data_IF_168355763167
#
_entry.id   IF_168355763167
#
_cell.length_a   1.000
_cell.length_b   1.000
_cell.length_c   1.000
_cell.angle_alpha   90.00
_cell.angle_beta   90.00
_cell.angle_gamma   90.00
#
_symmetry.space_group_name_H-M   'P 1'
#
loop_
_entity.id
_entity.type
_entity.pdbx_description
1 polymer ?
#
# COMPACT_ATOMS: atom_id res chain seq x y z
N UNK A 1 17.81 0.96 31.97
CA UNK A 1 16.64 0.07 31.64
C UNK A 1 16.62 -0.25 29.91
N UNK A 2 16.88 -1.03 28.78
CA UNK A 2 16.85 -1.38 27.70
C UNK A 2 15.57 -1.05 27.10
N UNK A 3 14.79 0.35 26.37
CA UNK A 3 13.60 0.54 25.63
C UNK A 3 14.04 -0.95 24.33
N UNK A 4 12.55 -1.56 25.10
CA UNK A 4 12.15 -2.46 24.33
C UNK A 4 12.22 -1.51 22.79
N UNK A 5 13.38 -2.40 21.76
CA UNK A 5 12.91 -2.23 20.65
C UNK A 5 11.39 -2.81 20.53
N UNK A 6 10.30 -2.08 19.81
CA UNK A 6 9.04 -2.14 19.57
C UNK A 6 9.08 -2.85 18.34
N UNK A 7 9.10 -4.59 18.05
CA UNK A 7 9.20 -5.44 17.18
C UNK A 7 8.14 -4.77 15.87
N UNK A 8 8.47 -4.58 14.63
CA UNK A 8 8.10 -4.44 13.60
C UNK A 8 6.75 -5.25 13.39
N UNK A 9 5.47 -4.89 12.88
CA UNK A 9 4.64 -5.72 12.52
C UNK A 9 5.04 -6.33 11.41
N UNK A 10 4.73 -7.71 11.11
CA UNK A 10 4.68 -8.55 10.07
C UNK A 10 3.79 -8.68 8.77
N UNK A 11 4.18 -8.50 7.61
CA UNK A 11 3.06 -8.60 6.58
C UNK A 11 2.16 -9.68 6.86
N UNK A 12 0.87 -9.20 7.04
CA UNK A 12 -0.35 -10.39 6.95
C UNK A 12 -0.30 -11.39 5.87
N UNK A 13 -0.46 -12.55 5.98
CA UNK A 13 -0.98 -13.70 4.81
C UNK A 13 -1.48 -13.14 3.57
N UNK A 14 -3.00 -12.61 3.98
CA UNK A 14 -3.51 -11.93 2.94
C UNK A 14 -2.91 -10.01 2.30
N UNK A 15 -2.25 -9.72 2.78
CA UNK A 15 -1.44 -8.29 2.07
C UNK A 15 -0.13 -9.11 1.28
N UNK A 16 -0.07 -8.41 0.24
CA UNK A 16 1.23 -7.94 -0.71
C UNK A 16 1.41 -6.82 -1.13
N UNK A 17 2.70 -6.60 -0.80
CA UNK A 17 3.59 -5.37 -1.11
C UNK A 17 4.84 -5.55 -2.40
N UNK A 18 4.87 -4.67 -2.89
CA UNK A 18 5.57 -4.57 -3.82
C UNK A 18 6.49 -3.02 -4.38
N UNK A 19 7.57 -2.44 -4.89
CA UNK A 19 7.76 -1.38 -4.90
C UNK A 19 8.45 -1.75 -6.65
N UNK A 20 8.55 -0.80 -7.07
CA UNK A 20 9.25 -0.37 -7.99
C UNK A 20 9.62 1.32 -9.01
N UNK A 21 10.19 1.18 -10.14
CA UNK A 21 10.69 2.53 -10.38
C UNK A 21 9.79 2.47 -12.17
N UNK A 22 9.15 3.77 -12.57
CA UNK A 22 9.06 3.61 -14.04
C UNK A 22 10.07 4.61 -14.78
N UNK A 23 10.95 3.94 -15.61
CA UNK A 23 11.89 5.02 -16.08
C UNK A 23 11.49 5.51 -17.54
N UNK A 24 10.28 5.47 -17.95
CA UNK A 24 9.21 5.90 -19.31
C UNK A 24 8.92 7.45 -18.73
N UNK A 25 8.45 7.99 -20.39
CA UNK A 25 8.07 9.48 -19.73
C UNK A 25 6.71 9.17 -19.43
N UNK A 26 5.55 10.28 -18.69
CA UNK A 26 4.39 9.73 -18.41
C UNK A 26 3.83 8.61 -17.96
N UNK A 27 4.40 8.34 -16.80
CA UNK A 27 4.00 7.01 -16.01
C UNK A 27 2.53 7.41 -16.14
N UNK A 28 1.94 8.29 -15.06
CA UNK A 28 0.52 8.50 -14.96
C UNK A 28 -0.17 8.28 -16.03
N UNK A 29 -0.39 8.90 -17.33
CA UNK A 29 -0.66 8.73 -18.27
C UNK A 29 -1.02 7.28 -19.08
N UNK A 30 0.29 6.92 -18.65
CA UNK A 30 0.35 4.82 -18.96
C UNK A 30 -0.34 4.64 -18.35
N UNK A 31 -0.22 4.94 -16.84
CA UNK A 31 -0.81 4.46 -16.03
C UNK A 31 -2.74 4.38 -15.98
N UNK A 32 -3.07 5.46 -16.37
CA UNK A 32 -4.35 6.00 -16.82
C UNK A 32 -4.97 5.26 -17.76
N UNK A 33 -4.38 4.62 -18.97
CA UNK A 33 -4.62 4.14 -19.97
C UNK A 33 -4.58 2.32 -20.11
N UNK A 34 -3.52 2.13 -19.12
CA UNK A 34 -3.36 0.71 -18.47
C UNK A 34 -4.82 0.10 -17.95
N UNK A 35 -5.43 1.37 -16.89
CA UNK A 35 -6.10 0.81 -15.69
C UNK A 35 -7.40 0.55 -16.80
N UNK A 36 -7.76 2.04 -17.74
CA UNK A 36 -8.47 2.02 -18.48
C UNK A 36 -9.19 0.99 -19.20
N UNK A 37 -7.69 -0.04 -19.83
CA UNK A 37 -7.84 -1.50 -21.02
C UNK A 37 -7.97 -2.46 -19.87
N UNK A 38 -7.88 -2.29 -18.91
CA UNK A 38 -8.09 -3.76 -17.63
C UNK A 38 -9.35 -3.68 -17.60
N UNK A 39 -9.98 -2.37 -16.99
CA UNK A 39 -11.17 -2.60 -16.68
C UNK A 39 -12.34 -2.78 -17.99
N UNK A 40 -12.09 -2.48 -19.13
CA UNK A 40 -12.84 -2.81 -20.40
C UNK A 40 -12.65 -4.18 -20.65
N UNK A 41 -11.28 -5.15 -20.58
CA UNK A 41 -11.29 -6.38 -20.42
C UNK A 41 -11.59 -6.96 -19.12
N UNK A 42 -12.27 -6.41 -18.26
CA UNK A 42 -12.65 -6.95 -17.46
C UNK A 42 -11.91 -8.12 -16.35
N UNK A 43 -10.58 -7.38 -16.68
CA UNK A 43 -8.81 -7.87 -15.40
C UNK A 43 -9.19 -7.27 -14.25
N UNK A 44 -9.99 -6.41 -14.05
CA UNK A 44 -10.05 -5.50 -12.53
C UNK A 44 -11.86 -5.03 -12.84
N UNK A 45 -12.67 -4.97 -11.54
CA UNK A 45 -13.77 -4.79 -11.59
C UNK A 45 -13.63 -2.94 -11.90
N UNK A 46 -13.31 -2.63 -11.00
CA UNK A 46 -12.79 -0.82 -11.31
C UNK A 46 -11.86 -0.33 -10.42
N UNK A 47 -11.71 0.85 -10.70
CA UNK A 47 -9.87 1.34 -10.50
C UNK A 47 -10.53 3.22 -10.20
N UNK A 48 -10.10 3.72 -9.75
CA UNK A 48 -10.10 5.23 -9.10
C UNK A 48 -8.73 5.60 -8.96
N UNK A 49 -8.59 7.18 -9.69
CA UNK A 49 -7.58 7.65 -8.68
C UNK A 49 -8.20 9.14 -8.12
N UNK A 50 -7.06 8.98 -6.86
CA UNK A 50 -7.38 9.86 -5.73
C UNK A 50 -6.80 11.29 -6.56
N UNK A 51 -7.59 12.69 -5.92
CA UNK A 51 -7.01 13.95 -5.99
C UNK A 51 -5.95 14.23 -4.82
N UNK A 52 -4.92 14.64 -6.17
CA UNK A 52 -3.53 14.97 -5.98
C UNK A 52 -4.00 15.79 -4.09
N UNK A 53 -3.55 15.65 -3.14
CA UNK A 53 -3.74 16.56 -1.87
C UNK A 53 -2.20 17.44 -1.89
N UNK A 54 -2.26 18.88 -1.32
CA UNK A 54 -1.16 19.35 -1.37
C UNK A 54 -0.13 19.13 -0.33
N UNK A 55 -0.66 17.94 0.68
CA UNK A 55 0.00 17.58 1.72
C UNK A 55 0.57 16.46 1.27
N UNK A 56 0.26 15.29 0.65
CA UNK A 56 0.70 14.13 -0.03
C UNK A 56 1.03 14.53 -1.90
N UNK A 57 2.43 14.53 -2.08
CA UNK A 57 2.56 15.26 -3.74
C UNK A 57 2.39 13.76 -4.78
N UNK A 58 2.06 12.67 -3.99
CA UNK A 58 1.90 11.11 -4.23
C UNK A 58 0.83 11.12 -5.37
N UNK A 59 0.91 10.70 -6.73
CA UNK A 59 -0.32 10.43 -7.29
C UNK A 59 -0.59 8.61 -6.96
N UNK A 60 -2.02 8.75 -6.54
CA UNK A 60 -2.76 7.46 -5.62
C UNK A 60 -3.20 6.71 -6.92
N UNK A 61 -3.49 5.68 -7.35
CA UNK A 61 -5.01 4.80 -8.01
C UNK A 61 -5.45 3.57 -6.71
N UNK A 62 -6.49 3.84 -6.88
CA UNK A 62 -7.37 2.56 -6.15
C UNK A 62 -7.91 1.81 -7.51
N UNK A 63 -7.23 -0.27 -7.09
CA UNK A 63 -8.17 -0.81 -8.04
C UNK A 63 -8.47 -2.16 -7.34
N UNK A 64 -9.56 -2.56 -8.16
CA UNK A 64 -10.27 -3.64 -7.13
C UNK A 64 -10.87 -4.76 -8.54
N UNK A 65 -10.28 -6.19 -8.14
CA UNK A 65 -10.27 -7.14 -9.17
C UNK A 65 -10.81 -8.13 -8.10
N UNK A 66 -11.49 -9.63 -8.98
CA UNK A 66 -11.93 -10.68 -8.06
C UNK A 66 -10.54 -11.76 -9.06
N UNK A 67 -9.93 -12.85 -7.69
CA UNK A 67 -9.06 -13.52 -7.91
C UNK A 67 -9.70 -15.10 -7.25
N UNK A 68 -8.94 -16.09 -8.26
CA UNK A 68 -9.86 -17.41 -8.20
C UNK A 68 -10.80 -17.55 -8.04
N UNK A 69 -11.66 -18.29 -6.81
CA UNK A 69 -12.90 -18.44 -6.88
C UNK A 69 -13.73 -16.73 -6.24
N UNK A 70 -13.26 -15.88 -6.70
CA UNK A 70 -14.11 -14.63 -6.75
C UNK A 70 -13.74 -13.67 -5.48
N UNK A 71 -12.59 -14.03 -4.97
CA UNK A 71 -12.01 -13.34 -3.62
C UNK A 71 -11.63 -12.21 -4.05
N UNK A 72 -12.35 -10.82 -3.64
CA UNK A 72 -12.27 -9.67 -3.48
C UNK A 72 -10.44 -9.46 -2.70
N UNK A 73 -9.91 -8.68 -4.05
CA UNK A 73 -8.86 -7.83 -4.05
C UNK A 73 -8.76 -6.23 -4.17
N UNK A 74 -8.22 -5.47 -3.09
CA UNK A 74 -7.65 -3.91 -2.61
C UNK A 74 -6.46 -3.82 -3.10
N UNK A 75 -6.54 -3.24 -4.03
CA UNK A 75 -4.73 -2.23 -4.35
C UNK A 75 -5.02 -1.14 -4.57
N UNK A 76 -3.85 -0.51 -3.52
CA UNK A 76 -3.30 0.89 -3.87
C UNK A 76 -1.72 1.09 -3.96
N UNK A 77 -2.17 1.84 -5.18
CA UNK A 77 -0.52 2.17 -5.96
C UNK A 77 -0.24 3.38 -6.05
N UNK A 78 0.86 4.05 -5.37
CA UNK A 78 1.19 5.26 -4.76
C UNK A 78 2.50 5.39 -6.26
N UNK A 79 2.41 6.36 -6.73
CA UNK A 79 3.64 7.36 -7.88
C UNK A 79 4.04 8.49 -7.08
N UNK A 80 5.13 8.48 -6.72
CA UNK A 80 5.90 9.60 -6.57
C UNK A 80 6.35 10.66 -7.23
N UNK A 81 6.20 11.68 -7.36
CA UNK A 81 6.59 12.84 -7.54
C UNK A 81 7.70 12.56 -8.70
N UNK A 82 8.23 13.34 -9.91
CA UNK A 82 9.68 13.28 -10.47
C UNK A 82 10.07 13.49 -9.90
N UNK A 83 11.61 12.50 -9.40
CA UNK A 83 12.44 12.89 -9.18
C UNK A 83 13.52 13.66 -9.67
N UNK A 84 14.05 14.78 -9.62
CA UNK A 84 15.40 15.99 -9.93
C UNK A 84 14.20 16.57 -11.82
N UNK A 85 15.41 16.30 -12.43
CA UNK A 85 14.95 16.65 -14.08
C UNK A 85 15.04 15.04 -14.52
N UNK A 86 14.85 14.58 -14.00
CA UNK A 86 14.49 12.93 -15.03
C UNK A 86 12.80 12.49 -15.02
N UNK A 87 12.66 11.89 -16.23
CA UNK A 87 10.70 11.48 -16.16
C UNK A 87 10.65 10.07 -15.17
N UNK A 88 11.64 9.74 -14.63
CA UNK A 88 11.82 7.86 -13.51
C UNK A 88 10.54 8.87 -12.59
N UNK A 89 10.00 7.86 -12.29
CA UNK A 89 8.98 7.53 -10.88
C UNK A 89 9.32 6.27 -10.33
N UNK A 90 9.46 6.67 -8.93
CA UNK A 90 9.16 5.59 -7.83
C UNK A 90 7.97 5.04 -8.01
N UNK A 91 7.22 4.00 -7.88
CA UNK A 91 5.94 3.61 -7.09
C UNK A 91 6.48 2.68 -5.71
N UNK A 92 4.77 2.62 -5.34
CA UNK A 92 5.03 1.55 -3.82
C UNK A 92 3.83 0.90 -4.32
N UNK A 93 3.39 -0.08 -4.62
CA UNK A 93 1.90 -0.99 -4.23
C UNK A 93 1.78 -2.45 -2.77
N UNK A 94 0.31 -1.57 -2.42
CA UNK A 94 0.11 -2.76 -1.39
C UNK A 94 -1.29 -3.13 -2.04
N UNK A 95 -1.27 -4.67 -1.77
CA UNK A 95 -2.46 -4.99 -2.03
C UNK A 95 -3.11 -6.03 -0.62
N UNK A 96 -4.52 -6.34 -0.38
CA UNK A 96 -5.20 -6.88 0.10
C UNK A 96 -6.36 -7.90 -0.28
N UNK A 97 -6.43 -8.88 -0.15
CA UNK A 97 -7.31 -9.78 -0.36
C UNK A 97 -8.03 -10.62 0.75
N UNK A 98 -9.44 -10.79 1.01
CA UNK A 98 -9.87 -11.08 1.78
C UNK A 98 -9.83 -12.35 2.38
N UNK A 99 -8.66 -13.35 2.23
CA UNK A 99 -8.40 -14.14 2.42
C UNK A 99 -6.65 -14.31 2.14
N UNK A 100 -6.02 -15.44 3.38
CA UNK A 100 -4.83 -15.84 2.02
C UNK A 100 -4.21 -15.59 1.00
N UNK A 101 -2.87 -15.52 0.73
CA UNK A 101 -3.13 -15.15 -0.99
C UNK A 101 -2.26 -16.64 -1.58
N UNK A 102 -2.73 -16.98 -2.65
CA UNK A 102 -2.84 -18.05 -2.84
C UNK A 102 -1.67 -17.45 -4.16
N UNK A 103 -0.11 -18.40 -3.84
CA UNK A 103 0.65 -18.63 -5.01
C UNK A 103 0.09 -18.51 -6.54
N UNK A 104 -1.06 -19.74 -6.65
CA UNK A 104 -1.18 -19.52 -8.28
C UNK A 104 -1.91 -18.31 -8.76
N UNK A 105 -2.50 -17.04 -7.97
CA UNK A 105 -3.27 -15.65 -8.04
C UNK A 105 -2.37 -14.75 -9.06
N UNK A 106 -2.84 -14.08 -9.73
CA UNK A 106 -1.90 -13.54 -10.86
C UNK A 106 -1.31 -12.32 -9.86
N UNK A 107 0.05 -11.71 -10.02
CA UNK A 107 0.59 -10.71 -9.00
C UNK A 107 -0.20 -9.35 -8.98
N UNK A 108 -0.36 -9.03 -8.06
CA UNK A 108 -1.53 -7.51 -7.56
C UNK A 108 -0.64 -6.97 -8.74
N UNK A 109 0.83 -6.62 -9.27
CA UNK A 109 1.34 -5.51 -10.58
C UNK A 109 0.24 -6.03 -11.22
N UNK A 110 -0.39 -6.62 -11.76
CA UNK A 110 -1.43 -7.25 -12.87
C UNK A 110 -3.20 -6.59 -12.76
N UNK A 111 -3.06 -5.91 -11.90
CA UNK A 111 -3.66 -5.23 -11.08
C UNK A 111 -3.98 -3.51 -11.67
N UNK A 112 -2.73 -3.14 -12.13
CA UNK A 112 -2.35 -2.01 -12.86
C UNK A 112 -1.87 -2.03 -14.44
N UNK A 113 -0.98 -2.85 -14.99
CA UNK A 113 -0.66 -3.01 -15.86
C UNK A 113 -0.42 -5.30 -16.67
N UNK A 114 -0.32 -5.00 -17.59
CA UNK A 114 -0.75 -6.52 -18.53
C UNK A 114 0.33 -7.28 -18.03
N UNK A 115 0.05 -8.41 -18.18
CA UNK A 115 0.56 -9.33 -17.02
C UNK A 115 2.52 -9.14 -17.40
N UNK A 116 2.90 -9.17 -19.19
CA UNK A 116 4.10 -8.61 -19.24
C UNK A 116 4.13 -7.07 -19.10
N UNK A 117 4.86 -6.73 -18.03
CA UNK A 117 4.73 -5.26 -17.74
C UNK A 117 5.99 -4.77 -19.28
N UNK A 118 5.41 -4.08 -19.99
CA UNK A 118 6.64 -2.57 -20.36
C UNK A 118 7.62 -2.93 -19.24
N UNK A 119 8.77 -2.75 -19.96
CA UNK A 119 10.04 -3.11 -19.49
C UNK A 119 10.38 -2.07 -18.22
N UNK A 120 9.88 -0.82 -18.75
CA UNK A 120 9.58 0.48 -18.12
C UNK A 120 9.15 0.68 -16.65
N UNK A 121 8.38 -0.73 -16.53
CA UNK A 121 7.60 -0.45 -15.22
C UNK A 121 8.40 -1.61 -13.79
N UNK A 122 9.79 -2.40 -14.64
CA UNK A 122 10.16 -3.21 -13.50
C UNK A 122 11.44 -3.30 -13.07
N UNK A 123 11.81 -1.67 -12.26
CA UNK A 123 12.89 -1.58 -11.61
C UNK A 123 13.39 -1.29 -10.35
N UNK A 124 13.76 -2.05 -9.96
CA UNK A 124 13.90 -2.14 -8.27
C UNK A 124 14.10 -0.77 -8.03
N UNK A 125 13.70 0.30 -7.27
CA UNK A 125 14.37 2.01 -6.80
C UNK A 125 16.04 1.90 -6.86
N UNK A 126 16.06 1.36 -6.03
CA UNK A 126 17.95 1.06 -5.17
C UNK A 126 18.51 0.25 -5.96
N UNK A 127 18.04 -0.58 -6.15
CA UNK A 127 19.14 -1.29 -6.86
C UNK A 127 18.89 -1.30 -8.24
N UNK A 128 18.01 -0.69 -9.14
CA UNK A 128 17.74 -0.72 -10.70
C UNK A 128 17.57 -2.14 -11.20
N UNK A 129 17.40 -3.37 -9.97
CA UNK A 129 17.51 -4.88 -11.01
C UNK A 129 15.70 -5.23 -10.92
N UNK A 130 15.88 -6.01 -12.12
CA UNK A 130 14.23 -6.46 -12.61
C UNK A 130 13.93 -7.19 -11.92
N UNK A 131 12.72 -7.52 -11.39
CA UNK A 131 12.18 -8.93 -10.93
C UNK A 131 10.99 -9.63 -12.26
N UNK A 132 11.26 -10.66 -12.33
CA UNK A 132 10.81 -11.40 -13.30
C UNK A 132 12.01 -11.51 -14.80
N UNK A 133 12.66 -10.46 -14.94
CA UNK A 133 13.74 -10.82 -15.21
C UNK A 133 15.39 -11.41 -15.13
N UNK A 134 15.85 -11.54 -16.36
CA UNK A 134 17.53 -12.42 -16.34
C UNK A 134 18.29 -10.78 -15.93
N UNK A 135 19.46 -10.64 -14.65
CA UNK A 135 20.00 -10.01 -14.18
C UNK A 135 21.90 -10.15 -14.20
N UNK A 136 22.05 -9.73 -15.13
CA UNK A 136 23.48 -9.79 -14.95
C UNK A 136 24.37 -9.70 -14.36
N UNK A 137 25.06 -10.51 -13.35
CA UNK A 137 26.21 -9.79 -12.51
C UNK A 137 27.23 -9.14 -12.76
N UNK A 138 27.43 -7.88 -11.77
CA UNK A 138 28.75 -7.02 -12.42
C UNK A 138 29.64 -7.51 -12.82
N UNK A 139 30.70 -7.24 -13.39
CA UNK A 139 31.97 -7.48 -14.03
C UNK A 139 33.08 -7.82 -12.85
N UNK A 140 33.47 -6.78 -11.97
CA UNK A 140 34.09 -6.66 -11.24
C UNK A 140 33.75 -7.87 -9.99
N UNK A 141 34.79 -8.04 -9.11
CA UNK A 141 34.38 -9.30 -8.55
C UNK A 141 34.22 -8.98 -7.09
N UNK A 142 34.66 -7.33 -6.49
CA UNK A 142 34.36 -7.00 -5.34
C UNK A 142 32.87 -6.68 -5.39
N UNK A 143 32.14 -6.00 -6.42
CA UNK A 143 30.91 -5.78 -7.01
C UNK A 143 30.14 -6.99 -7.17
N UNK A 144 30.51 -8.07 -7.58
CA UNK A 144 29.54 -9.15 -7.60
C UNK A 144 29.09 -9.81 -5.76
N UNK A 145 30.34 -9.43 -5.01
CA UNK A 145 30.48 -9.73 -3.31
C UNK A 145 29.26 -8.71 -2.83
N UNK A 146 29.40 -7.60 -3.27
CA UNK A 146 28.39 -6.37 -2.70
C UNK A 146 27.23 -6.72 -2.77
N UNK A 147 26.95 -6.83 -4.10
CA UNK A 147 25.51 -7.09 -4.98
C UNK A 147 24.99 -8.56 -3.91
N UNK A 148 25.68 -9.67 -4.34
CA UNK A 148 24.88 -10.67 -3.27
C UNK A 148 25.08 -10.24 -1.85
N UNK A 149 26.05 -9.99 -1.02
CA UNK A 149 25.36 -9.22 0.45
C UNK A 149 24.04 -8.46 0.46
N UNK A 150 23.91 -7.59 -0.55
CA UNK A 150 22.87 -6.98 -0.34
C UNK A 150 21.66 -7.56 -0.99
N UNK A 151 21.67 -8.41 -1.35
CA UNK A 151 20.49 -9.15 -1.73
C UNK A 151 20.06 -10.39 -0.70
N UNK A 152 20.77 -10.49 -0.38
CA UNK A 152 20.62 -11.04 1.20
C UNK A 152 20.58 -10.61 2.49
N UNK A 153 19.65 -9.27 1.81
CA UNK A 153 19.36 -8.20 3.16
C UNK A 153 18.20 -7.63 2.07
N UNK A 154 17.56 -8.10 1.28
CA UNK A 154 16.54 -7.19 0.61
C UNK A 154 15.62 -7.83 1.25
N UNK A 155 14.59 -6.75 2.03
CA UNK A 155 13.41 -7.09 1.98
C UNK A 155 12.31 -7.30 1.30
N UNK A 156 12.41 -6.76 -0.03
CA UNK A 156 11.50 -6.85 -1.28
C UNK A 156 11.41 -7.92 -1.84
N UNK A 157 12.91 -8.37 -2.11
CA UNK A 157 12.69 -9.77 -3.20
C UNK A 157 13.46 -10.71 -2.73
N UNK A 158 12.48 -11.89 -3.42
CA UNK A 158 13.76 -13.41 -3.10
C UNK A 158 14.82 -13.28 -4.03
N UNK A 159 15.93 -13.50 -3.93
CA UNK A 159 17.14 -13.27 -5.08
C UNK A 159 17.46 -14.73 -5.47
N UNK A 160 17.17 -15.30 -6.90
CA UNK A 160 17.54 -16.68 -7.19
C UNK A 160 19.31 -16.27 -7.23
N UNK A 161 20.36 -17.16 -7.50
CA UNK A 161 21.35 -16.96 -8.24
C UNK A 161 22.03 -18.23 -9.28
N UNK A 162 21.99 -17.60 -10.63
CA UNK A 162 22.76 -19.56 -11.54
C UNK A 162 23.38 -19.34 -12.00
N UNK A 163 24.18 -20.40 -12.02
CA UNK A 163 25.19 -20.03 -12.98
C UNK A 163 25.05 -20.33 -14.57
N UNK A 164 25.28 -19.35 -15.55
CA UNK A 164 24.46 -20.06 -16.98
C UNK A 164 25.13 -21.09 -17.74
N UNK A 165 26.22 -21.66 -17.72
CA UNK A 165 27.07 -22.47 -18.15
C UNK A 165 26.49 -23.70 -17.51
N UNK A 166 26.26 -23.46 -16.65
CA UNK A 166 25.64 -24.71 -15.85
C UNK A 166 24.63 -25.27 -15.97
N UNK A 167 23.87 -24.41 -16.20
CA UNK A 167 21.86 -25.04 -16.71
C UNK A 167 22.21 -25.35 -18.16
N UNK A 168 21.25 -26.92 -17.77
CA UNK A 168 21.21 -27.58 -18.83
C UNK A 168 20.38 -26.90 -20.18
N UNK A 169 20.33 -27.10 -21.58
CA UNK A 169 19.30 -26.65 -22.81
C UNK A 169 19.01 -24.90 -22.30
N UNK A 170 18.01 -24.89 -23.00
CA UNK A 170 16.92 -23.49 -23.15
C UNK A 170 16.99 -22.87 -22.14
N UNK A 171 16.96 -23.43 -20.67
CA UNK A 171 16.91 -22.94 -19.48
C UNK A 171 17.78 -21.53 -18.97
N UNK A 172 18.93 -21.94 -19.62
CA UNK A 172 19.79 -21.01 -19.92
C UNK A 172 19.54 -19.52 -20.13
N UNK A 173 18.64 -19.73 -21.11
CA UNK A 173 18.46 -18.34 -21.67
C UNK A 173 17.15 -17.79 -21.55
N UNK A 174 16.07 -18.32 -20.58
CA UNK A 174 14.64 -18.39 -20.46
C UNK A 174 14.62 -17.26 -18.98
N UNK A 175 14.33 -16.50 -18.14
CA UNK A 175 13.60 -16.38 -17.27
C UNK A 175 12.97 -16.85 -16.17
N UNK A 176 13.80 -17.94 -15.16
CA UNK A 176 13.17 -18.17 -14.03
C UNK A 176 11.60 -17.98 -13.82
N UNK A 177 11.36 -16.95 -14.04
CA UNK A 177 10.01 -16.17 -14.05
C UNK A 177 9.02 -16.77 -14.82
N UNK A 178 9.60 -17.80 -15.75
CA UNK A 178 8.55 -18.10 -16.99
C UNK A 178 7.87 -20.02 -15.78
N UNK A 179 8.64 -20.24 -14.93
CA UNK A 179 8.80 -21.74 -13.95
C UNK A 179 7.54 -21.28 -13.20
N UNK A 180 7.64 -20.39 -12.41
CA UNK A 180 7.16 -20.00 -11.06
C UNK A 180 5.52 -19.69 -11.13
N UNK A 181 4.83 -20.19 -10.26
CA UNK A 181 3.69 -19.62 -10.03
C UNK A 181 3.21 -17.81 -10.56
N UNK A 182 2.23 -17.41 -10.68
CA UNK A 182 2.41 -15.90 -11.41
C UNK A 182 2.02 -15.39 -10.41
N UNK A 183 1.84 -15.64 -8.99
CA UNK A 183 1.77 -14.57 -7.73
C UNK A 183 3.41 -14.51 -7.67
N UNK A 184 4.28 -15.22 -7.73
CA UNK A 184 5.70 -15.06 -7.53
C UNK A 184 6.86 -14.29 -8.63
N UNK A 185 6.02 -14.15 -10.18
CA UNK A 185 7.04 -14.02 -10.78
C UNK A 185 7.67 -11.69 -10.82
N UNK A 186 6.61 -11.42 -10.05
CA UNK A 186 7.31 -10.25 -10.00
C UNK A 186 7.92 -10.30 -8.40
N UNK A 187 8.21 -11.13 -7.59
CA UNK A 187 9.06 -11.17 -6.08
C UNK A 187 10.13 -11.68 -6.54
N UNK A 188 10.46 -12.39 -7.40
CA UNK A 188 11.90 -13.10 -7.40
C UNK A 188 12.34 -12.05 -8.86
N UNK A 189 14.08 -12.57 -7.62
CA UNK A 189 14.94 -11.61 -8.76
C UNK A 189 16.20 -12.29 -8.94
N UNK A 190 16.03 -12.56 -10.58
CA UNK A 190 17.17 -13.57 -11.01
C UNK A 190 18.17 -13.38 -11.38
N UNK A 191 19.34 -13.60 -10.97
CA UNK A 191 21.08 -13.19 -11.20
C UNK A 191 21.49 -13.98 -12.42
N UNK A 192 21.95 -13.64 -13.13
CA UNK A 192 22.98 -15.14 -14.09
C UNK A 192 24.75 -14.63 -13.85
N UNK A 193 25.04 -15.53 -13.31
CA UNK A 193 26.91 -15.31 -13.28
C UNK A 193 27.38 -16.38 -14.67
N UNK A 194 28.14 -15.54 -15.17
CA UNK A 194 28.71 -15.93 -16.80
C UNK A 194 29.89 -17.06 -16.05
N UNK A 195 30.08 -18.10 -17.01
CA UNK A 195 31.16 -19.41 -16.54
C UNK A 195 32.51 -17.96 -16.26
N UNK A 196 32.97 -17.41 -16.05
CA UNK A 196 33.95 -16.59 -15.69
C UNK A 196 33.89 -16.50 -14.41
N UNK A 197 32.65 -15.85 -14.11
CA UNK A 197 32.37 -15.72 -12.94
C UNK A 197 31.82 -16.49 -11.62
N UNK A 198 31.68 -17.80 -12.07
CA UNK A 198 31.25 -19.09 -11.28
C UNK A 198 32.45 -18.95 -10.54
N UNK A 199 33.67 -18.48 -10.06
CA UNK A 199 34.44 -18.70 -8.99
C UNK A 199 34.24 -17.99 -8.00
N UNK A 200 34.21 -16.65 -8.24
CA UNK A 200 34.20 -15.26 -7.30
C UNK A 200 32.56 -15.96 -6.93
N UNK A 201 31.33 -15.90 -7.61
CA UNK A 201 29.97 -16.35 -7.54
C UNK A 201 29.77 -17.00 -6.07
N UNK A 202 30.48 -18.43 -6.33
CA UNK A 202 30.65 -19.81 -5.55
C UNK A 202 31.26 -18.66 -4.12
N UNK A 203 32.04 -18.20 -4.48
CA UNK A 203 33.33 -17.63 -3.08
C UNK A 203 32.39 -16.88 -1.86
N UNK A 204 32.00 -16.18 -3.01
CA UNK A 204 30.52 -15.31 -2.20
C UNK A 204 29.56 -15.64 -1.28
N UNK A 205 29.40 -16.90 -2.51
CA UNK A 205 27.74 -17.56 -1.51
C UNK A 205 28.43 -18.47 -0.65
N UNK A 206 29.42 -18.73 -0.06
CA UNK A 206 30.35 -19.78 0.81
C UNK A 206 30.41 -18.91 2.01
N UNK A 207 29.78 -17.48 1.90
CA UNK A 207 29.71 -16.34 3.31
C UNK A 207 28.52 -17.04 3.81
N UNK A 208 27.29 -17.85 3.01
CA UNK A 208 25.65 -17.88 3.11
C UNK A 208 25.74 -19.07 3.78
N UNK A 209 27.19 -20.40 3.40
CA UNK A 209 27.07 -21.46 3.67
C UNK A 209 26.92 -22.42 2.53
N UNK A 210 26.54 -22.19 1.16
CA UNK A 210 26.22 -22.47 0.29
C UNK A 210 26.89 -22.62 -1.32
N UNK A 211 27.01 -23.21 -2.28
CA UNK A 211 27.63 -23.20 -3.40
C UNK A 211 26.75 -23.81 -4.59
N UNK A 212 26.38 -22.81 -5.74
CA UNK A 212 25.46 -23.29 -6.19
C UNK A 212 26.15 -24.69 -7.20
N UNK A 213 25.39 -25.93 -7.15
CA UNK A 213 25.54 -26.90 -7.88
C UNK A 213 26.03 -26.56 -9.22
N UNK A 214 26.54 -27.54 -9.83
CA UNK A 214 26.25 -27.46 -11.87
C UNK A 214 24.75 -28.53 -11.98
N UNK A 215 24.17 -26.78 -12.90
CA UNK A 215 22.49 -27.33 -13.18
C UNK A 215 21.99 -26.35 -12.08
N UNK A 216 22.12 -25.81 -11.05
CA UNK A 216 21.59 -25.89 -10.01
C UNK A 216 21.42 -24.17 -10.06
N UNK A 217 20.89 -23.70 -9.06
CA UNK A 217 21.22 -22.42 -8.41
C UNK A 217 20.90 -22.23 -7.19
N UNK A 218 21.23 -20.79 -6.29
CA UNK A 218 20.90 -20.36 -4.91
C UNK A 218 19.73 -19.85 -4.98
N UNK A 219 19.10 -19.91 -3.71
CA UNK A 219 17.72 -18.74 -3.49
C UNK A 219 18.26 -18.32 -2.26
N UNK A 220 18.18 -16.70 -2.20
CA UNK A 220 18.57 -16.08 -1.02
C UNK A 220 17.23 -15.87 -0.79
N UNK A 221 16.79 -15.77 0.82
CA UNK A 221 15.52 -15.53 1.39
C UNK A 221 15.37 -13.69 1.71
N UNK A 222 16.63 -13.52 1.45
CA UNK A 222 16.20 -11.52 1.18
C UNK A 222 16.17 -10.85 2.45
N UNK A 223 16.40 -11.61 3.42
CA UNK A 223 16.22 -10.83 5.06
C UNK A 223 17.04 -11.51 6.24
N UNK A 224 16.85 -10.32 7.39
CA UNK A 224 17.54 -10.53 8.45
C UNK A 224 16.16 -11.38 9.12
N UNK A 225 16.73 -12.45 9.62
CA UNK A 225 15.87 -13.51 10.63
C UNK A 225 14.95 -12.34 11.83
N UNK A 226 13.99 -12.55 11.65
CA UNK A 226 13.11 -11.58 12.95
C UNK A 226 13.29 -12.32 13.89
N UNK A 227 13.23 -11.79 15.43
CA UNK A 227 13.28 -12.12 16.41
C UNK A 227 12.07 -13.38 16.41
N UNK A 228 12.74 -14.39 17.20
CA UNK A 228 11.62 -15.53 17.70
C UNK A 228 11.33 -16.29 16.59
N UNK A 229 12.18 -16.18 15.59
CA UNK A 229 12.44 -17.31 14.29
C UNK A 229 13.60 -18.15 14.18
N UNK A 230 13.15 -19.54 13.24
CA UNK A 230 14.14 -20.17 13.39
C UNK A 230 15.07 -19.80 12.43
N UNK A 231 16.72 -19.63 12.77
CA UNK A 231 17.50 -19.34 11.33
C UNK A 231 17.22 -20.15 10.54
N UNK A 232 17.69 -21.82 10.59
CA UNK A 232 17.58 -22.39 9.83
C UNK A 232 16.44 -22.28 8.64
N UNK A 233 15.39 -21.33 8.84
CA UNK A 233 13.99 -21.50 7.87
C UNK A 233 14.53 -19.95 7.00
N UNK A 234 15.28 -19.72 7.35
CA UNK A 234 16.29 -18.18 6.53
C UNK A 234 17.33 -18.77 6.31
N UNK A 235 17.77 -19.47 6.41
CA UNK A 235 19.00 -20.36 5.30
C UNK A 235 18.65 -19.78 3.54
N UNK A 236 19.92 -19.66 3.06
CA UNK A 236 20.22 -19.87 1.83
C UNK A 236 20.34 -21.40 1.54
N UNK A 237 19.41 -21.55 -0.20
CA UNK A 237 19.11 -23.23 -0.25
C UNK A 237 19.87 -23.07 -1.43
N UNK A 238 20.54 -24.26 -2.03
CA UNK A 238 21.33 -24.25 -2.99
C UNK A 238 20.27 -25.82 -3.81
N UNK A 239 19.76 -25.38 -5.05
CA UNK A 239 18.73 -26.14 -5.57
C UNK A 239 18.99 -26.67 -7.29
N UNK A 240 18.59 -28.08 -7.15
CA UNK A 240 19.02 -28.47 -9.19
C UNK A 240 17.62 -27.61 -10.03
N UNK A 241 17.77 -27.74 -11.27
CA UNK A 241 17.35 -27.65 -12.41
C UNK A 241 17.25 -28.22 -12.56
N UNK A 242 16.91 -29.87 -12.27
CA UNK A 242 16.94 -31.12 -12.98
C UNK A 242 15.06 -31.09 -13.90
N UNK A 243 15.28 -31.80 -15.08
CA UNK A 243 14.31 -32.31 -15.36
C UNK A 243 13.22 -31.45 -16.23
N UNK A 244 11.94 -31.87 -16.63
CA UNK A 244 11.15 -30.58 -17.30
C UNK A 244 10.76 -29.89 -16.50
N UNK A 245 10.70 -29.67 -15.24
CA UNK A 245 9.92 -28.47 -14.28
C UNK A 245 11.28 -28.22 -13.48
N UNK A 246 11.61 -27.40 -13.17
CA UNK A 246 12.33 -26.88 -11.46
C UNK A 246 11.77 -27.02 -10.32
N UNK A 247 11.19 -28.10 -9.94
CA UNK A 247 10.12 -28.51 -9.00
C UNK A 247 10.77 -27.60 -7.61
N UNK A 248 12.25 -27.98 -7.37
CA UNK A 248 13.13 -27.87 -6.56
C UNK A 248 13.11 -26.01 -5.86
N UNK A 249 13.54 -25.78 -6.76
CA UNK A 249 13.36 -24.14 -7.15
C UNK A 249 12.29 -23.56 -6.60
N UNK A 250 11.22 -23.67 -7.57
CA UNK A 250 9.61 -23.40 -7.33
C UNK A 250 9.50 -23.68 -5.74
N UNK A 251 9.46 -24.70 -4.84
CA UNK A 251 9.24 -24.97 -3.75
C UNK A 251 10.25 -24.26 -2.28
N UNK A 252 11.71 -24.05 -2.99
CA UNK A 252 12.55 -22.86 -2.50
C UNK A 252 11.85 -21.38 -1.95
N UNK A 253 11.53 -21.20 -3.78
CA UNK A 253 11.13 -19.73 -3.59
C UNK A 253 9.20 -19.49 -2.82
N UNK A 254 9.09 -21.09 -3.38
CA UNK A 254 7.67 -20.72 -1.82
C UNK A 254 7.54 -20.55 -0.89
N UNK A 255 8.91 -21.45 0.10
CA UNK A 255 9.16 -21.75 1.27
C UNK A 255 9.62 -20.16 1.57
N UNK A 256 10.18 -19.33 0.92
CA UNK A 256 10.97 -17.97 1.30
C UNK A 256 9.95 -17.34 1.26
N UNK A 257 8.91 -17.18 0.30
CA UNK A 257 7.75 -16.20 0.05
C UNK A 257 6.56 -16.53 1.69
N UNK A 258 6.74 -17.47 1.94
CA UNK A 258 6.25 -17.69 3.00
C UNK A 258 6.40 -17.30 4.36
N UNK A 259 7.71 -17.47 4.08
CA UNK A 259 8.63 -16.26 5.50
C UNK A 259 8.07 -15.03 6.30
N UNK A 260 7.83 -15.31 7.73
CA UNK A 260 7.19 -13.72 7.82
C UNK A 260 8.28 -12.67 7.57
N UNK A 261 8.09 -11.58 7.10
CA UNK A 261 8.75 -10.05 7.37
C UNK A 261 7.79 -9.04 7.39
N UNK A 262 8.95 -8.34 7.89
CA UNK A 262 8.78 -7.24 8.35
C UNK A 262 7.93 -6.48 7.44
N UNK A 263 7.12 -5.39 7.69
CA UNK A 263 6.01 -4.50 6.99
C UNK A 263 7.63 -3.37 6.67
N UNK A 264 7.41 -3.04 5.46
CA UNK A 264 8.79 -1.64 5.46
C UNK A 264 7.49 -0.47 6.06
N UNK A 265 7.99 0.47 6.54
CA UNK A 265 7.82 1.58 6.99
C UNK A 265 6.85 2.68 6.34
N UNK A 266 7.04 2.78 4.49
CA UNK A 266 6.49 2.93 3.78
C UNK A 266 5.15 1.96 3.45
N UNK A 267 5.29 0.87 3.57
CA UNK A 267 4.16 -0.17 2.85
C UNK A 267 3.38 -0.42 3.89
N UNK A 268 3.90 -0.14 5.45
CA UNK A 268 2.64 -0.04 6.65
C UNK A 268 1.77 1.30 6.34
N UNK A 269 2.48 2.74 6.28
CA UNK A 269 1.40 4.13 5.90
C UNK A 269 0.79 3.39 4.71
N UNK A 270 0.85 2.66 3.63
CA UNK A 270 0.11 2.89 2.76
C UNK A 270 -1.18 1.70 3.09
N UNK A 271 -0.56 0.11 3.50
CA UNK A 271 -1.65 -0.56 3.84
C UNK A 271 -2.70 0.00 5.02
N UNK A 272 -2.28 1.06 5.54
CA UNK A 272 -3.23 1.65 7.13
C UNK A 272 -4.00 2.31 5.58
N UNK A 273 -3.58 3.27 5.15
CA UNK A 273 -4.47 4.30 4.12
C UNK A 273 -5.53 3.30 3.15
N UNK A 274 -5.24 2.03 2.71
CA UNK A 274 -5.50 1.10 2.38
C UNK A 274 -7.19 0.88 2.82
N UNK A 275 -7.00 0.35 4.01
CA UNK A 275 -7.79 0.17 5.20
C UNK A 275 -8.80 0.92 5.64
N UNK A 276 -8.30 2.18 5.85
CA UNK A 276 -8.43 3.28 6.54
C UNK A 276 -9.30 4.45 5.99
N UNK A 277 -9.00 4.60 4.09
CA UNK A 277 -9.00 5.58 3.55
C UNK A 277 -9.51 4.86 1.99
N UNK A 278 -9.75 3.64 1.71
CA UNK A 278 -10.48 3.03 1.08
C UNK A 278 -11.70 3.91 0.19
N UNK A 279 -11.49 4.01 -1.07
CA UNK A 279 -13.09 5.35 -1.93
C UNK A 279 -13.27 4.47 -3.07
N UNK A 280 -12.61 3.76 -3.60
CA UNK A 280 -13.44 2.87 -4.75
C UNK A 280 -14.71 1.38 -4.00
N UNK A 281 -15.63 1.80 -3.25
CA UNK A 281 -17.13 0.87 -2.72
C UNK A 281 -17.73 0.34 -3.76
N UNK A 282 -18.19 -0.44 -3.62
CA UNK A 282 -19.30 -1.06 -4.27
C UNK A 282 -21.02 0.06 -3.82
N UNK A 283 -21.75 -0.33 -4.32
CA UNK A 283 -22.78 0.34 -4.20
C UNK A 283 -23.44 -0.05 -2.96
N UNK A 284 -23.59 -1.44 -2.57
CA UNK A 284 -23.67 -2.10 -1.52
C UNK A 284 -22.95 -1.93 -0.43
N UNK A 285 -21.75 -1.60 -0.47
CA UNK A 285 -21.07 -0.88 0.88
C UNK A 285 -20.77 0.16 1.21
N UNK A 286 -21.05 0.88 -0.23
CA UNK A 286 -21.38 2.69 -0.17
C UNK A 286 -23.07 2.76 0.95
N UNK A 287 -23.70 1.84 0.38
CA UNK A 287 -25.18 2.04 1.01
C UNK A 287 -24.90 1.46 2.48
N UNK A 288 -24.05 0.89 2.60
CA UNK A 288 -24.33 -0.03 4.66
C UNK A 288 -23.35 0.93 5.15
N UNK A 289 -22.34 1.63 4.57
CA UNK A 289 -21.80 2.94 5.07
C UNK A 289 -22.58 3.90 5.38
N UNK A 290 -23.11 4.41 4.63
CA UNK A 290 -24.51 5.23 4.78
C UNK A 290 -25.52 5.08 6.22
N UNK A 291 -25.61 3.98 6.38
CA UNK A 291 -26.66 3.21 6.78
C UNK A 291 -25.78 3.47 8.41
N UNK A 292 -24.67 2.78 8.29
CA UNK A 292 -23.88 3.06 9.42
C UNK A 292 -23.85 4.49 10.17
N UNK A 293 -23.72 5.20 9.18
CA UNK A 293 -23.62 6.88 9.73
C UNK A 293 -24.83 7.38 9.98
N UNK A 294 -25.73 6.90 9.31
CA UNK A 294 -27.41 7.23 9.81
C UNK A 294 -27.80 7.03 11.28
N UNK A 295 -27.21 5.50 11.43
CA UNK A 295 -27.31 5.05 12.88
C UNK A 295 -26.82 5.76 13.68
N UNK A 296 -25.53 6.69 13.31
CA UNK A 296 -24.72 6.95 14.29
C UNK A 296 -25.06 8.50 14.30
N UNK A 297 -25.79 9.14 13.76
CA UNK A 297 -26.33 10.44 14.14
C UNK A 297 -27.68 9.89 14.55
N UNK A 298 -28.31 9.09 14.21
CA UNK A 298 -29.32 8.76 15.42
C UNK A 298 -29.11 8.15 16.72
N UNK A 299 -27.97 8.01 16.76
CA UNK A 299 -27.54 7.58 18.11
C UNK A 299 -27.18 9.24 18.71
N UNK A 300 -26.28 9.66 18.35
CA UNK A 300 -25.83 11.15 18.38
C UNK A 300 -27.04 12.23 19.03
N UNK A 301 -27.67 12.17 18.63
CA UNK A 301 -29.35 12.90 18.45
C UNK A 301 -30.06 12.67 19.41
N UNK A 302 -30.22 11.67 19.80
CA UNK A 302 -30.77 10.92 21.47
C UNK A 302 -29.96 11.10 22.16
N UNK A 303 -28.87 11.11 21.95
CA UNK A 303 -27.60 11.34 23.49
C UNK A 303 -27.94 12.89 23.70
N UNK A 304 -27.84 14.01 22.33
CA UNK A 304 -28.41 14.97 22.83
C UNK A 304 -29.59 15.59 23.38
N UNK A 305 -30.28 15.03 22.84
CA UNK A 305 -31.95 15.00 23.39
C UNK A 305 -32.07 14.82 24.72
N UNK A 306 -31.78 13.75 25.50
CA UNK A 306 -31.88 13.14 26.45
C UNK A 306 -30.65 14.17 27.51
N UNK A 307 -30.11 14.75 27.06
CA UNK A 307 -28.49 16.00 27.57
C UNK A 307 -29.47 17.18 27.79
N UNK A 308 -30.19 17.50 26.69
CA UNK A 308 -31.16 19.18 26.76
C UNK A 308 -31.98 18.38 27.45
N UNK A 309 -32.74 17.87 27.88
CA UNK A 309 -34.24 17.02 28.66
C UNK A 309 -33.31 17.37 30.60
N UNK A 310 -32.26 16.62 30.64
CA UNK A 310 -31.25 17.29 31.79
C UNK A 310 -31.01 18.49 31.87
N UNK A 311 -30.93 18.99 31.44
CA UNK A 311 -30.33 20.95 31.81
C UNK A 311 -31.59 21.35 31.74
N UNK A 312 -32.43 21.09 31.21
CA UNK A 312 -34.09 21.80 31.45
C UNK A 312 -34.32 21.67 32.57
N UNK A 313 -34.58 20.13 32.90
CA UNK A 313 -34.89 19.79 34.63
C UNK A 313 -34.12 20.41 35.41
N UNK A 314 -33.22 20.26 35.17
CA UNK A 314 -31.73 20.80 36.00
C UNK A 314 -32.12 22.75 36.52
N UNK A 315 -32.62 23.21 35.46
CA UNK A 315 -32.55 24.65 35.35
C UNK A 315 -34.16 24.94 36.10
N UNK A 316 -35.10 24.03 35.93
CA UNK A 316 -36.91 24.20 36.19
C UNK A 316 -36.44 23.85 37.89
N UNK A 317 -35.78 22.79 38.39
CA UNK A 317 -35.02 22.83 39.58
C UNK A 317 -34.60 24.04 40.43
N UNK A 318 -33.18 24.70 40.01
CA UNK A 318 -32.79 25.33 39.95
C UNK A 318 -33.89 26.94 40.43
N UNK A 319 -34.26 27.20 39.40
CA UNK A 319 -35.93 28.14 39.60
C UNK A 319 -36.79 28.00 40.81
N UNK A 320 -37.12 26.43 40.71
CA UNK A 320 -37.91 26.59 41.91
C UNK A 320 -37.33 26.78 43.13
N UNK A 321 -35.73 26.53 43.51
CA UNK A 321 -35.52 26.43 44.71
C UNK A 321 -34.77 28.32 44.68
N UNK A 322 -34.30 29.02 43.66
CA UNK A 322 -34.85 30.55 43.23
C UNK A 322 -35.71 31.14 44.15
N UNK A 323 -36.83 30.70 43.59
CA UNK A 323 -38.65 31.13 43.71
C UNK A 323 -38.78 31.34 45.89
N UNK A 324 -38.63 29.59 46.03
CA UNK A 324 -38.50 29.21 47.09
C UNK A 324 -37.56 29.97 48.21
N UNK A 325 -36.42 30.62 47.92
CA UNK A 325 -35.25 31.64 48.76
C UNK A 325 -35.90 33.10 48.59
N UNK A 326 -36.65 33.47 47.66
CA UNK A 326 -37.28 34.52 47.67
C UNK A 326 -38.82 34.58 48.30
N UNK A 327 -39.12 33.89 48.33
CA UNK A 327 -40.70 33.82 49.14
C UNK A 327 -40.17 33.77 50.93
N UNK A 328 -39.31 32.50 51.35
CA UNK A 328 -38.98 32.39 52.70
C UNK A 328 -37.94 34.00 53.41
N UNK A 329 -37.82 34.92 52.50
CA UNK A 329 -36.95 36.02 53.26
C UNK A 329 -35.77 36.40 53.74
N UNK A 330 -35.04 35.02 53.49
CA UNK A 330 -33.82 34.63 54.73
C UNK A 330 -32.55 35.64 54.05
N UNK A 331 -32.02 36.96 54.23
CA UNK A 331 -30.74 37.30 53.51
C UNK A 331 -30.25 36.08 53.29
N UNK A 332 -29.34 36.16 51.65
CA UNK A 332 -28.23 35.62 51.72
C UNK A 332 -27.21 35.44 52.31
N UNK A 333 -26.85 33.85 52.74
CA UNK A 333 -25.73 34.42 53.64
C UNK A 333 -24.45 34.42 52.06
N UNK A 334 -23.47 35.49 53.15
CA UNK A 334 -22.37 36.26 52.56
C UNK A 334 -21.48 34.84 52.23
N UNK A 335 -21.00 35.08 50.83
CA UNK A 335 -19.75 33.88 50.18
C UNK A 335 -18.89 33.75 50.43
N UNK A 336 -18.60 32.51 52.17
CA UNK A 336 -17.74 32.09 52.59
C UNK A 336 -17.57 30.99 51.85
N UNK A 337 -16.33 30.96 51.17
CA UNK A 337 -15.56 29.86 50.44
C UNK A 337 -15.90 28.56 49.83
N UNK A 338 -15.84 28.87 48.68
CA UNK A 338 -16.35 27.67 47.85
C UNK A 338 -15.46 26.31 48.38
N UNK A 339 -15.97 25.29 49.00
CA UNK A 339 -14.88 23.95 48.76
C UNK A 339 -14.36 23.85 47.37
N UNK A 340 -13.60 23.37 46.53
CA UNK A 340 -12.81 22.86 45.61
C UNK A 340 -13.35 21.80 44.96
N UNK A 341 -14.47 22.40 43.52
CA UNK A 341 -15.36 21.84 42.28
C UNK A 341 -14.54 20.77 41.71
N UNK A 342 -15.26 19.22 42.04
CA UNK A 342 -14.76 18.54 41.53
C UNK A 342 -14.75 18.88 39.83
N UNK A 343 -13.03 18.56 38.99
CA UNK A 343 -13.16 19.28 37.46
C UNK A 343 -13.61 17.48 36.81
N UNK A 344 -15.01 17.40 36.98
CA UNK A 344 -15.53 17.22 35.98
C UNK A 344 -15.67 17.54 34.53
N UNK A 345 -14.77 16.92 33.59
CA UNK A 345 -14.74 17.10 32.06
C UNK A 345 -16.16 17.63 32.01
N UNK A 346 -16.99 18.75 31.10
CA UNK A 346 -18.32 19.11 31.02
C UNK A 346 -18.01 18.16 29.64
N UNK A 347 -19.69 17.54 29.68
CA UNK A 347 -20.19 16.54 28.19
C UNK A 347 -19.92 17.36 27.35
N UNK A 348 -20.20 18.44 27.04
CA UNK A 348 -19.81 19.30 25.41
C UNK A 348 -18.14 18.68 25.12
N UNK A 349 -17.14 18.81 26.27
CA UNK A 349 -15.83 18.41 25.85
C UNK A 349 -15.33 17.30 25.56
N UNK A 350 -16.47 16.25 25.81
CA UNK A 350 -16.16 14.90 25.19
C UNK A 350 -16.60 14.75 23.93
N UNK A 351 -18.02 15.52 23.64
CA UNK A 351 -18.53 15.34 22.30
C UNK A 351 -17.68 16.10 21.46
N UNK A 352 -17.52 17.38 21.34
CA UNK A 352 -16.54 17.79 20.84
C UNK A 352 -15.29 16.91 19.91
N UNK A 353 -14.42 16.26 21.20
CA UNK A 353 -13.46 15.55 21.10
C UNK A 353 -13.47 14.36 20.20
N UNK A 354 -15.19 13.49 20.08
CA UNK A 354 -15.40 12.66 19.48
C UNK A 354 -16.37 13.08 17.97
N UNK A 355 -16.52 14.37 18.12
CA UNK A 355 -16.66 14.65 16.62
C UNK A 355 -15.50 15.50 15.86
N UNK A 356 -14.50 15.37 16.66
CA UNK A 356 -13.30 15.96 16.15
C UNK A 356 -12.57 14.44 15.12
N UNK A 357 -12.65 13.50 15.72
CA UNK A 357 -12.31 12.09 15.62
C UNK A 357 -13.37 11.29 14.51
N UNK A 358 -14.31 12.27 14.03
CA UNK A 358 -15.22 11.44 13.33
C UNK A 358 -15.68 12.58 12.08
N UNK A 359 -14.69 13.49 12.08
CA UNK A 359 -14.58 14.18 10.35
C UNK A 359 -13.84 13.39 9.63
N UNK A 360 -14.65 12.47 8.35
CA UNK A 360 -14.01 11.99 7.33
C UNK A 360 -13.64 13.09 7.01
N UNK A 361 -12.90 13.45 5.61
CA UNK A 361 -12.34 14.27 5.26
C UNK A 361 -13.06 14.61 3.48
N UNK A 362 -14.17 15.25 4.28
CA UNK A 362 -15.76 15.61 3.19
C UNK A 362 -14.95 16.68 2.51
N UNK A 363 -13.93 16.21 1.15
CA UNK A 363 -13.56 16.54 -0.07
C UNK A 363 -15.17 17.20 -0.32
N UNK A 364 -15.43 18.92 0.00
CA UNK A 364 -16.76 19.64 -0.83
C UNK A 364 -16.42 19.30 -2.33
N UNK A 365 -16.90 18.49 -2.98
CA UNK A 365 -17.41 18.31 -4.33
C UNK A 365 -17.89 19.55 -4.32
N UNK A 366 -17.43 20.42 -5.15
CA UNK A 366 -18.22 21.85 -5.78
C UNK A 366 -18.94 21.21 -6.63
N UNK A 367 -20.72 21.69 -6.08
CA UNK A 367 -21.54 22.00 -7.70
C UNK A 367 -21.57 23.16 -8.36
N UNK A 368 -20.81 23.09 -9.26
CA UNK A 368 -20.61 24.52 -10.08
C UNK A 368 -21.79 24.82 -10.49
N UNK A 369 -22.71 25.53 -9.94
CA UNK A 369 -23.94 25.91 -10.52
C UNK A 369 -23.42 26.88 -11.82
N UNK A 370 -23.73 26.56 -12.80
CA UNK A 370 -23.69 27.13 -13.83
C UNK A 370 -24.76 28.05 -14.03
N UNK A 371 -24.72 29.51 -13.57
CA UNK A 371 -25.45 30.60 -14.06
C UNK A 371 -25.35 31.18 -15.41
N UNK A 372 -26.42 30.69 -16.28
CA UNK A 372 -26.51 31.03 -17.88
C UNK A 372 -27.01 32.31 -17.49
N UNK A 373 -25.74 33.27 -18.29
CA UNK A 373 -25.68 34.40 -17.85
C UNK A 373 -25.70 34.28 -19.68
N UNK A 374 -27.46 35.01 -19.98
CA UNK A 374 -27.83 35.51 -21.57
C UNK A 374 -27.04 36.31 -22.32
N UNK A 375 -26.30 36.33 -23.44
CA UNK A 375 -25.69 37.34 -24.10
C UNK A 375 -26.49 38.86 -24.60
N UNK A 376 -25.68 39.87 -24.32
CA UNK A 376 -26.11 41.02 -24.83
C UNK A 376 -26.28 41.10 -26.15
N UNK A 377 -26.98 41.64 -26.88
CA UNK A 377 -26.45 42.33 -28.07
C UNK A 377 -25.60 42.90 -28.75
N UNK A 378 -24.92 42.48 -29.82
CA UNK A 378 -23.69 43.46 -30.46
C UNK A 378 -24.18 44.74 -30.89
N UNK A 379 -23.27 45.92 -31.16
CA UNK A 379 -23.92 46.72 -32.13
C UNK A 379 -23.16 46.64 -33.67
N UNK A 380 -23.73 46.73 -34.31
CA UNK A 380 -23.26 46.83 -36.03
C UNK A 380 -22.74 47.85 -36.15
N UNK A 381 -21.53 47.40 -36.89
CA UNK A 381 -20.27 48.34 -37.53
C UNK A 381 -20.58 48.46 -38.92
N UNK A 382 -20.74 49.35 -39.71
CA UNK A 382 -20.68 49.47 -41.17
C UNK A 382 -19.35 48.74 -41.74
N UNK A 383 -19.43 48.78 -43.66
CA UNK A 383 -18.48 48.53 -43.96
C UNK A 383 -17.51 49.65 -44.41
N UNK A 384 -16.07 49.73 -44.48
CA UNK A 384 -15.34 50.84 -44.93
C UNK A 384 -14.64 49.75 -46.02
N UNK A 385 -15.01 50.66 -47.20
CA UNK A 385 -14.26 50.15 -48.64
C UNK A 385 -13.09 50.87 -48.62
N UNK A 386 -12.17 50.08 -49.82
CA UNK A 386 -11.10 50.68 -50.37
C UNK A 386 -9.98 50.03 -50.21
N UNK A 387 -9.18 49.16 -50.85
CA UNK A 387 -8.24 49.26 -51.64
C UNK A 387 -6.82 47.85 -51.65
#
# INVERSE_FOLDING_TARGET
>A
MPISATARPTVPPTVRTTRGRHIGERADETLRRSLAALKDAGSIDDFLELPADDTKPDLVFESRARFGDGVTVRARLSLSPAKGKGPERDWLLVAEAERAWDPSWPSPVTMFWPREPDAAWNHDPASGLRPGAINPLPEDDKDVRRRLRDCARDPWYVHVVVHEAMTPDERGYVPLAHWLPPGLRHRVVEHRATPQQARVTNWALREFGVEVPRGGAAVLPGRPVPEGYEPDAFAVRAVFLDGTEPTDLVDAVLRHDALPRELPERAEEALTALREDWHLLTLAEELERERALVAMYAEALDAMTKSRDLYREAAERAHEALAAYRETGIAAPSPAAQPPRPRTPAPLQQLTRTLERLKPGVSRRGRSSQEETAPAPEPEAEPSDKR
#
